data_IF_530455053140
#
_entry.id   IF_530455053140
#
_cell.length_a   1.000
_cell.length_b   1.000
_cell.length_c   1.000
_cell.angle_alpha   90.00
_cell.angle_beta   90.00
_cell.angle_gamma   90.00
#
_symmetry.space_group_name_H-M   'P 1'
#
loop_
_entity.id
_entity.type
_entity.pdbx_description
1 polymer ?
#
# COMPACT_ATOMS: atom_id res chain seq x y z
N UNK A 1 -26.80 -14.99 21.82
CA UNK A 1 -25.91 -15.43 20.16
C UNK A 1 -24.97 -14.29 19.61
N UNK A 2 -23.78 -14.83 19.77
CA UNK A 2 -23.01 -13.46 18.59
C UNK A 2 -23.42 -13.53 17.18
N UNK A 3 -24.08 -12.29 16.80
CA UNK A 3 -24.58 -12.25 15.65
C UNK A 3 -22.99 -12.32 14.77
N UNK A 4 -23.05 -13.05 13.79
CA UNK A 4 -21.82 -13.62 12.96
C UNK A 4 -21.42 -12.35 12.21
N UNK A 5 -19.96 -11.85 11.95
CA UNK A 5 -20.20 -11.03 10.54
C UNK A 5 -20.83 -10.71 9.40
N UNK A 6 -21.11 -9.58 9.38
CA UNK A 6 -21.84 -9.04 7.93
C UNK A 6 -21.19 -9.96 6.76
N UNK A 7 -21.99 -10.25 5.88
CA UNK A 7 -21.46 -10.89 4.97
C UNK A 7 -20.62 -9.50 4.20
N UNK A 8 -21.02 -8.61 3.55
CA UNK A 8 -20.43 -7.36 3.50
C UNK A 8 -19.41 -7.23 4.12
N UNK A 9 -19.33 -7.32 5.27
CA UNK A 9 -17.61 -6.85 5.98
C UNK A 9 -16.77 -7.89 5.78
N UNK A 10 -17.37 -9.32 5.66
CA UNK A 10 -16.40 -10.61 5.17
C UNK A 10 -15.86 -10.26 3.88
N UNK A 11 -16.67 -9.82 2.88
CA UNK A 11 -16.24 -9.70 1.25
C UNK A 11 -15.27 -8.36 1.26
N UNK A 12 -15.62 -7.36 1.93
CA UNK A 12 -15.09 -6.09 2.37
C UNK A 12 -13.76 -6.59 2.31
N UNK A 13 -13.53 -7.08 3.89
CA UNK A 13 -11.95 -7.53 4.64
C UNK A 13 -11.44 -8.41 3.30
N UNK A 14 -11.96 -9.41 2.57
CA UNK A 14 -11.22 -10.10 1.54
C UNK A 14 -10.63 -9.59 0.20
N UNK A 15 -11.76 -8.28 -0.34
CA UNK A 15 -11.11 -7.51 -1.10
C UNK A 15 -9.72 -6.92 -0.49
N UNK A 16 -9.63 -6.05 0.77
CA UNK A 16 -8.61 -5.85 1.25
C UNK A 16 -7.54 -6.79 1.59
N UNK A 17 -7.29 -7.80 1.91
CA UNK A 17 -6.65 -8.74 1.56
C UNK A 17 -6.26 -9.06 0.81
N UNK A 18 -6.94 -9.31 -0.19
CA UNK A 18 -6.08 -9.89 -1.48
C UNK A 18 -5.31 -8.58 -2.20
N UNK A 19 -5.69 -7.38 -2.19
CA UNK A 19 -5.40 -5.92 -2.98
C UNK A 19 -4.26 -5.80 -2.29
N UNK A 20 -4.29 -5.87 -0.76
CA UNK A 20 -3.04 -5.67 0.01
C UNK A 20 -1.83 -6.95 -0.24
N UNK A 21 -2.05 -7.71 -0.56
CA UNK A 21 -1.35 -8.58 -0.81
C UNK A 21 -0.60 -8.70 -2.09
N UNK A 22 -1.40 -8.32 -3.38
CA UNK A 22 -0.98 -7.80 -4.49
C UNK A 22 -0.07 -6.69 -4.62
N UNK A 23 -0.94 -5.56 -3.53
CA UNK A 23 0.11 -4.47 -3.94
C UNK A 23 1.71 -4.83 -2.91
N UNK A 24 1.85 -5.60 -2.08
CA UNK A 24 3.09 -6.16 -1.50
C UNK A 24 3.77 -7.12 -2.49
N UNK A 25 3.15 -7.58 -3.29
CA UNK A 25 3.97 -8.48 -4.25
C UNK A 25 4.79 -7.51 -5.67
N UNK A 26 3.77 -6.21 -6.23
CA UNK A 26 4.27 -5.14 -6.84
C UNK A 26 5.82 -4.58 -6.10
N UNK A 27 5.57 -4.31 -5.06
CA UNK A 27 6.98 -3.57 -4.21
C UNK A 27 7.84 -4.39 -3.93
N UNK A 28 7.35 -5.57 -3.95
CA UNK A 28 8.81 -6.43 -3.75
C UNK A 28 9.72 -6.67 -5.27
N UNK A 29 8.49 -6.49 -5.91
CA UNK A 29 9.05 -6.85 -7.29
C UNK A 29 9.72 -5.63 -7.76
N UNK A 30 9.87 -4.28 -7.07
CA UNK A 30 10.04 -2.78 -7.40
C UNK A 30 11.22 -2.94 -6.26
N UNK A 31 11.17 -3.52 -5.38
CA UNK A 31 12.58 -3.50 -4.44
C UNK A 31 13.50 -4.18 -4.84
N UNK A 32 13.46 -5.17 -5.43
CA UNK A 32 14.24 -5.84 -6.04
C UNK A 32 15.14 -5.60 -7.83
N UNK A 33 14.71 -4.87 -8.37
CA UNK A 33 14.66 -4.42 -9.90
C UNK A 33 14.92 -2.49 -9.56
N UNK A 34 14.47 -2.24 -8.47
CA UNK A 34 14.74 -0.72 -8.74
C UNK A 34 16.15 -0.28 -8.57
N UNK A 35 16.54 0.35 -9.69
CA UNK A 35 18.19 0.50 -10.19
C UNK A 35 18.31 2.48 -10.48
N UNK A 36 18.63 2.87 -10.16
CA UNK A 36 19.36 4.36 -10.62
C UNK A 36 20.64 4.51 -11.29
N UNK A 37 20.95 4.27 -12.13
CA UNK A 37 22.47 4.35 -12.70
C UNK A 37 23.25 5.95 -12.31
N UNK A 38 24.08 5.84 -11.76
CA UNK A 38 24.89 6.68 -11.20
C UNK A 38 24.52 7.41 -10.05
N UNK A 39 23.63 6.74 -9.27
CA UNK A 39 22.55 6.85 -8.00
C UNK A 39 22.67 5.73 -7.23
N UNK A 40 23.93 5.15 -6.88
CA UNK A 40 23.69 3.93 -5.93
C UNK A 40 23.31 4.26 -4.73
N UNK A 41 23.19 5.10 -3.90
CA UNK A 41 22.76 5.42 -2.42
C UNK A 41 21.65 5.81 -2.01
N UNK A 42 20.70 6.29 -3.20
CA UNK A 42 19.34 6.19 -3.79
C UNK A 42 19.04 5.15 -4.44
N UNK A 43 19.34 4.53 -4.98
CA UNK A 43 19.03 3.32 -5.41
C UNK A 43 18.85 1.82 -4.33
N UNK A 44 19.69 2.04 -3.21
CA UNK A 44 19.41 1.32 -2.09
C UNK A 44 18.53 1.59 -0.94
N UNK A 45 18.32 2.90 -0.74
CA UNK A 45 17.41 3.95 -0.23
C UNK A 45 15.94 3.24 -1.02
N UNK A 46 15.68 3.44 -2.02
CA UNK A 46 14.29 3.12 -2.50
C UNK A 46 14.22 1.92 -2.61
N UNK A 47 15.55 1.10 -2.92
CA UNK A 47 15.34 -0.86 -2.28
C UNK A 47 14.55 -1.37 -1.69
N UNK A 48 15.18 -0.54 -0.34
CA UNK A 48 14.90 -0.71 1.15
C UNK A 48 13.48 -0.37 1.55
N UNK A 49 13.50 1.01 0.95
CA UNK A 49 11.68 2.03 1.12
C UNK A 49 10.99 0.84 0.68
N UNK A 50 10.80 0.11 -0.70
CA UNK A 50 9.82 -0.43 -1.14
C UNK A 50 9.49 -1.70 -0.28
N UNK A 51 11.15 -2.24 0.31
CA UNK A 51 10.77 -3.50 0.96
C UNK A 51 10.12 -3.46 2.50
N UNK A 52 10.52 -2.25 2.90
CA UNK A 52 9.39 -2.13 4.16
C UNK A 52 8.10 -1.41 3.85
N UNK A 53 7.86 -0.78 2.79
CA UNK A 53 6.13 -0.95 2.87
C UNK A 53 5.23 -1.42 1.88
N UNK A 54 6.05 -2.31 1.83
CA UNK A 54 6.04 -4.11 1.16
C UNK A 54 5.62 -4.82 2.39
N UNK A 55 6.56 -5.02 3.40
CA UNK A 55 5.97 -5.59 4.67
C UNK A 55 4.84 -4.52 5.35
N UNK A 56 4.58 -3.45 5.52
CA UNK A 56 3.59 -3.05 5.68
C UNK A 56 2.16 -3.39 5.55
N UNK A 57 2.17 -3.54 4.06
CA UNK A 57 1.14 -3.81 3.05
C UNK A 57 0.99 -5.66 3.36
N UNK A 58 2.01 -6.25 3.61
CA UNK A 58 1.47 -7.61 4.23
C UNK A 58 1.25 -7.59 5.53
N UNK A 59 1.39 -7.18 6.58
CA UNK A 59 0.76 -7.01 7.91
C UNK A 59 -0.82 -6.47 7.69
N UNK A 60 -1.04 -5.42 7.03
CA UNK A 60 -2.08 -5.02 6.69
C UNK A 60 -2.98 -5.96 5.84
N UNK A 61 -2.46 -6.97 5.11
CA UNK A 61 -3.54 -7.90 4.35
C UNK A 61 -3.72 -8.98 5.63
N UNK A 62 -3.05 -9.17 6.78
CA UNK A 62 -3.17 -9.72 7.79
C UNK A 62 -4.41 -9.29 8.33
N UNK A 63 -4.24 -7.83 9.09
CA UNK A 63 -5.02 -7.29 9.33
C UNK A 63 -6.64 -7.52 9.03
N UNK A 64 -6.43 -7.67 7.60
CA UNK A 64 -8.07 -7.89 7.15
C UNK A 64 -8.29 -9.00 6.82
N UNK A 65 -7.32 -10.38 6.83
CA UNK A 65 -7.74 -11.01 7.52
C UNK A 65 -8.28 -11.36 8.55
N UNK A 66 -7.62 -11.49 9.72
CA UNK A 66 -7.97 -11.67 11.04
C UNK A 66 -9.18 -10.70 11.33
N UNK A 67 -9.01 -9.65 11.16
CA UNK A 67 -10.28 -8.28 11.46
C UNK A 67 -9.77 -7.53 12.43
N UNK A 68 -8.96 -7.43 12.78
CA UNK A 68 -8.13 -6.44 13.68
C UNK A 68 -8.62 -4.46 13.28
N UNK A 69 -9.48 -4.76 14.18
CA UNK A 69 -10.16 -3.32 13.97
C UNK A 69 -10.40 -2.36 13.99
N UNK A 70 -9.14 -2.72 15.54
CA UNK A 70 -8.45 -1.31 15.69
C UNK A 70 -7.23 -0.44 14.89
N UNK A 71 -7.34 -1.33 13.50
CA UNK A 71 -5.81 -1.16 12.49
C UNK A 71 -6.70 -0.55 11.52
N UNK A 72 -7.62 -1.00 10.90
CA UNK A 72 -8.54 -0.24 9.91
C UNK A 72 -7.84 1.14 9.49
N UNK A 73 -7.98 2.25 10.44
CA UNK A 73 -7.63 3.45 10.44
C UNK A 73 -5.80 3.87 10.11
N UNK A 74 -5.09 3.32 11.16
CA UNK A 74 -3.83 3.14 10.37
C UNK A 74 -3.47 2.66 8.84
N UNK A 75 -3.93 1.50 8.59
CA UNK A 75 -4.27 0.70 7.44
C UNK A 75 -4.27 1.83 5.91
N UNK A 76 -6.07 2.73 6.22
CA UNK A 76 -5.88 3.69 5.63
C UNK A 76 -5.02 5.10 5.62
N UNK A 77 -4.61 5.09 6.40
CA UNK A 77 -3.39 6.47 6.89
C UNK A 77 -2.17 5.87 5.61
N UNK A 78 -1.72 4.60 6.03
CA UNK A 78 -0.72 3.74 5.70
C UNK A 78 -0.84 4.21 4.34
N UNK A 79 -1.97 4.00 2.94
CA UNK A 79 -2.17 3.97 1.60
C UNK A 79 -2.17 5.34 1.47
N UNK A 80 -3.02 6.45 2.19
CA UNK A 80 -2.87 7.74 1.85
C UNK A 80 -1.69 8.27 1.56
N UNK A 81 -1.07 7.74 2.90
CA UNK A 81 0.66 8.07 2.88
C UNK A 81 1.44 7.71 1.55
N UNK A 82 1.26 6.63 1.17
CA UNK A 82 1.75 5.94 -0.29
C UNK A 82 1.68 6.59 -1.31
N UNK A 83 0.12 6.94 -1.58
CA UNK A 83 -0.14 7.51 -2.83
C UNK A 83 0.19 9.11 -2.77
N UNK A 84 0.43 9.47 -2.11
CA UNK A 84 1.16 10.98 -1.89
C UNK A 84 2.54 10.99 -2.07
N UNK A 85 3.24 10.09 -1.47
CA UNK A 85 4.63 10.56 -1.86
C UNK A 85 4.93 9.22 -3.33
N UNK A 86 4.37 8.64 -3.84
CA UNK A 86 4.16 7.83 -5.15
C UNK A 86 3.85 8.84 -6.26
N UNK A 87 2.99 9.74 -5.76
CA UNK A 87 2.51 11.10 -6.85
C UNK A 87 3.05 11.57 -6.79
N UNK A 88 4.14 12.41 -5.79
CA UNK A 88 5.05 13.48 -5.18
C UNK A 88 5.90 13.22 -5.94
N UNK A 89 6.71 11.96 -6.26
CA UNK A 89 7.97 11.83 -7.01
C UNK A 89 7.94 11.51 -8.41
N UNK A 90 6.47 11.66 -8.86
CA UNK A 90 5.95 11.65 -10.21
C UNK A 90 5.59 13.27 -10.57
N UNK A 91 5.71 14.17 -9.75
CA UNK A 91 5.12 15.71 -10.28
C UNK A 91 6.28 16.97 -9.71
N UNK A 92 6.96 16.07 -8.50
CA UNK A 92 8.72 16.87 -8.20
C UNK A 92 8.87 16.21 -7.94
N UNK A 93 10.79 16.77 -8.01
CA UNK A 93 11.70 16.16 -7.76
C UNK A 93 11.93 15.24 -7.05
N UNK A 94 12.24 13.65 -7.13
CA UNK A 94 12.35 13.04 -5.54
C UNK A 94 13.83 13.22 -5.34
N UNK A 95 13.34 13.28 -3.30
CA UNK A 95 14.71 13.95 -2.60
C UNK A 95 16.06 13.36 -2.92
N UNK A 96 16.28 12.16 -2.99
CA UNK A 96 17.95 11.61 -2.84
C UNK A 96 18.66 11.89 -4.42
N UNK A 97 17.48 11.82 -5.61
CA UNK A 97 17.71 11.93 -7.23
C UNK A 97 17.62 13.15 -7.75
N UNK A 98 16.98 14.19 -6.72
CA UNK A 98 16.49 15.73 -7.77
C UNK A 98 16.07 15.82 -9.06
N UNK A 99 15.15 14.61 -9.80
CA UNK A 99 14.38 14.26 -10.44
C UNK A 99 13.72 13.64 -10.53
N UNK A 100 12.52 14.41 -11.35
CA UNK A 100 11.22 13.36 -11.35
C UNK A 100 11.35 12.01 -11.92
N UNK A 101 11.19 11.24 -11.33
CA UNK A 101 10.89 9.77 -11.43
C UNK A 101 9.60 9.81 -12.85
N UNK A 102 10.21 8.89 -13.79
CA UNK A 102 9.31 8.22 -15.03
C UNK A 102 8.31 7.00 -14.24
N UNK A 103 6.72 7.63 -15.16
CA UNK A 103 5.92 6.97 -14.81
C UNK A 103 5.66 5.44 -15.47
N UNK A 104 5.53 4.09 -14.80
CA UNK A 104 5.83 3.19 -15.15
C UNK A 104 4.24 2.26 -15.06
N UNK A 105 4.38 1.02 -16.00
CA UNK A 105 3.35 0.14 -15.39
C UNK A 105 3.58 -0.23 -13.71
N UNK A 106 3.84 -0.59 -13.34
CA UNK A 106 4.12 -0.47 -12.00
C UNK A 106 3.51 0.66 -10.95
N UNK A 107 4.01 1.97 -11.37
CA UNK A 107 3.32 3.28 -10.75
C UNK A 107 2.03 3.02 -10.87
N UNK A 108 1.67 2.49 -12.36
CA UNK A 108 -0.15 2.86 -12.60
C UNK A 108 -0.78 1.73 -11.90
N UNK A 109 -0.08 1.04 -11.39
CA UNK A 109 -0.89 -0.54 -11.10
C UNK A 109 -0.70 0.06 -8.85
N UNK A 110 0.03 0.76 -9.08
CA UNK A 110 0.22 1.01 -7.31
C UNK A 110 -0.43 1.88 -7.03
N UNK A 111 -1.05 2.96 -8.10
CA UNK A 111 -1.79 4.25 -7.83
C UNK A 111 -3.09 3.60 -7.58
N UNK A 112 -3.70 2.38 -8.69
CA UNK A 112 -5.11 2.11 -8.80
C UNK A 112 -5.18 1.65 -7.39
N UNK A 113 -4.17 0.24 -6.84
CA UNK A 113 -4.37 -0.15 -5.80
C UNK A 113 -4.36 0.24 -4.32
N UNK A 114 -3.63 1.51 -4.51
CA UNK A 114 -3.47 2.99 -3.57
C UNK A 114 -5.22 3.37 -2.93
N UNK A 115 -5.72 3.54 -4.24
CA UNK A 115 -7.16 4.33 -3.99
C UNK A 115 -7.81 3.69 -3.69
N UNK A 116 -8.15 1.91 -4.45
CA UNK A 116 -9.08 0.86 -4.10
C UNK A 116 -8.91 0.78 -2.59
N UNK A 117 -7.20 0.37 -1.75
CA UNK A 117 -7.15 0.23 -0.84
C UNK A 117 -7.41 1.31 0.58
N UNK A 118 -7.31 2.36 -0.04
CA UNK A 118 -7.98 3.70 1.06
C UNK A 118 -9.50 3.35 0.85
N UNK A 119 -10.30 3.14 -0.06
CA UNK A 119 -11.59 2.75 -0.22
C UNK A 119 -12.15 1.72 0.69
N UNK A 120 -11.32 0.48 -0.11
CA UNK A 120 -11.84 -0.70 1.41
C UNK A 120 -11.20 -0.14 3.01
N UNK A 121 -9.94 0.24 3.55
CA UNK A 121 -10.06 0.30 4.60
C UNK A 121 -11.12 1.94 5.29
N UNK A 122 -11.71 2.65 4.09
CA UNK A 122 -12.47 3.26 4.93
C UNK A 122 -13.85 3.09 5.41
N UNK A 123 -14.17 2.05 4.27
CA UNK A 123 -15.73 1.32 4.43
C UNK A 123 -15.50 0.29 5.47
N UNK A 124 -14.54 -0.05 5.77
CA UNK A 124 -14.38 -1.24 7.33
C UNK A 124 -14.20 -0.14 8.19
N UNK A 125 -13.38 0.89 8.37
CA UNK A 125 -13.48 1.61 9.20
C UNK A 125 -14.54 2.02 9.69
N UNK A 126 -15.48 2.24 9.00
CA UNK A 126 -16.94 3.08 9.18
C UNK A 126 -17.89 1.91 9.47
N UNK A 127 -18.00 0.95 8.82
CA UNK A 127 -18.97 0.00 9.03
C UNK A 127 -18.39 -1.28 10.28
N UNK A 128 -17.59 -1.59 10.23
CA UNK A 128 -16.77 -3.06 11.29
C UNK A 128 -15.99 -2.10 12.31
N UNK A 129 -16.98 -1.30 13.14
CA UNK A 129 -16.82 -0.79 14.30
C UNK A 129 -16.55 -1.54 15.13
N UNK A 130 -15.88 -1.11 16.14
CA UNK A 130 -16.20 -1.96 17.88
C UNK A 130 -17.16 -1.76 18.48
#
# INVERSE_FOLDING_TARGET
>A
MQRGTPIAVTVTRWIGLLGASLWAGVHLVLAAHVAFPGYLTATEIYSTFFGFTSALAIVTSVIFLLGIRGLYLPTLIFYIIDLALLTETRTAPALFIGKVLPVNIYVEISWVLDVLLIIVSALLWKIDRA
#
